data_IF_814646595240
#
_entry.id   IF_814646595240
#
_cell.length_a   1.000
_cell.length_b   1.000
_cell.length_c   1.000
_cell.angle_alpha   90.00
_cell.angle_beta   90.00
_cell.angle_gamma   90.00
#
_symmetry.space_group_name_H-M   'P 1'
#
loop_
_entity.id
_entity.type
_entity.pdbx_description
1 polymer ?
#
# COMPACT_ATOMS: atom_id res chain seq x y z
N UNK A 1 -1.81 24.56 29.56
CA UNK A 1 -1.42 24.87 28.37
C UNK A 1 -0.55 23.92 27.49
N UNK A 2 0.71 22.98 28.33
CA UNK A 2 1.74 22.29 27.59
C UNK A 2 0.94 21.18 27.14
N UNK A 3 -0.49 20.74 27.87
CA UNK A 3 -0.73 19.41 27.62
C UNK A 3 -1.53 19.28 26.47
N UNK A 4 -2.37 20.64 26.11
CA UNK A 4 -3.61 20.89 25.10
C UNK A 4 -2.38 20.70 23.58
N UNK A 5 -0.87 21.36 23.73
CA UNK A 5 0.01 21.67 22.52
C UNK A 5 0.86 20.20 21.83
N UNK A 6 0.45 19.43 23.03
CA UNK A 6 1.18 18.00 22.66
C UNK A 6 0.25 17.44 22.20
N UNK A 7 -1.24 17.23 22.49
CA UNK A 7 -2.24 17.17 22.27
C UNK A 7 -2.19 16.85 20.38
N UNK A 8 -2.16 18.31 20.11
CA UNK A 8 -2.98 19.08 18.49
C UNK A 8 -1.14 18.63 17.75
N UNK A 9 -0.01 18.16 18.40
CA UNK A 9 1.17 17.82 17.84
C UNK A 9 0.90 16.34 17.36
N UNK A 10 0.63 15.84 18.10
CA UNK A 10 0.32 14.39 18.40
C UNK A 10 -1.28 13.65 16.80
N UNK A 11 -1.52 15.27 16.97
CA UNK A 11 -3.10 14.70 16.02
C UNK A 11 -2.60 14.39 14.63
N UNK A 12 -1.84 15.87 14.65
CA UNK A 12 -1.04 16.59 13.17
C UNK A 12 -0.26 15.70 12.64
N UNK A 13 0.90 14.80 14.00
CA UNK A 13 1.40 13.66 13.12
C UNK A 13 0.80 12.48 12.64
N UNK A 14 -0.23 12.11 13.53
CA UNK A 14 -1.05 11.32 12.93
C UNK A 14 -1.93 11.65 11.58
N UNK A 15 -2.28 12.31 11.61
CA UNK A 15 -3.24 12.55 10.63
C UNK A 15 -1.56 13.05 8.78
N UNK A 16 -0.62 13.78 9.08
CA UNK A 16 0.77 13.26 8.23
C UNK A 16 0.89 11.76 8.12
N UNK A 17 1.17 10.76 8.87
CA UNK A 17 1.36 9.84 8.48
C UNK A 17 0.20 9.07 7.87
N UNK A 18 -1.14 8.96 8.17
CA UNK A 18 -2.38 8.68 7.47
C UNK A 18 -2.46 8.61 6.11
N UNK A 19 -1.87 10.65 6.12
CA UNK A 19 -2.01 10.55 4.72
C UNK A 19 -0.72 9.88 4.05
N UNK A 20 0.20 9.68 4.22
CA UNK A 20 1.18 9.17 3.97
C UNK A 20 1.28 7.88 3.58
N UNK A 21 0.88 6.87 4.36
CA UNK A 21 -0.05 5.68 4.05
C UNK A 21 -1.00 5.67 2.70
N UNK A 22 -1.70 6.56 3.04
CA UNK A 22 -2.73 6.38 2.09
C UNK A 22 -1.99 6.42 0.76
N UNK A 23 -1.53 7.66 -0.08
CA UNK A 23 -0.03 7.66 -0.73
C UNK A 23 0.35 6.92 -1.47
N UNK A 24 0.64 5.91 -0.07
CA UNK A 24 1.87 4.87 -0.60
C UNK A 24 0.92 3.36 -0.61
N UNK A 25 -0.43 3.31 -0.27
CA UNK A 25 -1.18 2.41 -1.19
C UNK A 25 -1.78 2.61 -2.70
N UNK A 26 -2.21 3.94 -2.80
CA UNK A 26 -2.61 4.36 -3.37
C UNK A 26 -1.73 4.12 -5.09
N UNK A 27 -0.47 4.81 -5.00
CA UNK A 27 0.73 4.87 -5.96
C UNK A 27 1.30 3.08 -6.37
N UNK A 28 1.44 2.39 -4.92
CA UNK A 28 1.44 1.45 -4.85
C UNK A 28 0.29 0.49 -6.04
N UNK A 29 -1.12 0.75 -6.09
CA UNK A 29 -2.37 0.11 -6.21
C UNK A 29 -2.21 0.44 -7.84
N UNK A 30 -1.70 1.75 -8.38
CA UNK A 30 -1.08 2.07 -9.34
C UNK A 30 -0.40 1.32 -10.56
N UNK A 31 0.92 1.26 -9.34
CA UNK A 31 2.10 0.31 -9.90
C UNK A 31 1.43 -0.80 -10.36
N UNK A 32 0.77 -1.64 -9.63
CA UNK A 32 0.41 -2.64 -9.98
C UNK A 32 -0.57 -2.55 -10.87
N UNK A 33 -1.18 -2.08 -11.22
CA UNK A 33 -2.18 -1.82 -12.01
C UNK A 33 -1.58 -1.43 -13.47
N UNK A 34 -0.94 -0.77 -13.53
CA UNK A 34 0.72 -0.56 -14.87
C UNK A 34 1.20 -1.91 -15.02
N UNK A 35 1.49 -2.25 -14.15
CA UNK A 35 2.24 -4.12 -14.25
C UNK A 35 1.20 -5.02 -15.27
N UNK A 36 0.05 -4.57 -14.85
CA UNK A 36 -0.54 -5.74 -15.47
C UNK A 36 -1.15 -5.39 -16.32
N UNK A 37 -1.37 -3.69 -16.96
CA UNK A 37 -1.67 -3.91 -18.43
C UNK A 37 -0.28 -3.55 -19.17
N UNK A 38 0.50 -3.78 -19.21
CA UNK A 38 2.27 -4.48 -19.40
C UNK A 38 1.99 -5.76 -19.74
N UNK A 39 1.58 -6.38 -19.15
CA UNK A 39 1.68 -8.25 -19.02
C UNK A 39 0.42 -8.44 -19.85
N UNK A 40 -0.90 -8.06 -19.87
CA UNK A 40 -1.73 -8.22 -20.58
C UNK A 40 -1.42 -8.58 -21.84
N UNK A 41 -0.85 -8.16 -23.24
CA UNK A 41 -1.07 -8.94 -24.53
C UNK A 41 -0.09 -9.64 -24.63
N UNK A 42 0.86 -10.06 -23.33
CA UNK A 42 1.58 -10.94 -23.90
C UNK A 42 0.87 -12.74 -22.86
N UNK A 43 0.74 -12.28 -22.13
CA UNK A 43 -0.22 -13.43 -20.85
C UNK A 43 -1.75 -13.29 -20.53
N UNK A 44 -2.66 -12.75 -21.27
CA UNK A 44 -4.29 -12.21 -21.06
C UNK A 44 -4.03 -12.33 -19.90
N UNK A 45 -5.33 -12.60 -19.96
CA UNK A 45 -5.99 -11.85 -18.28
C UNK A 45 -5.19 -12.48 -17.14
N UNK A 46 -5.60 -13.72 -17.40
CA UNK A 46 -5.50 -15.03 -16.73
C UNK A 46 -3.99 -14.69 -15.84
N UNK A 47 -3.21 -15.01 -16.89
CA UNK A 47 -1.67 -14.99 -16.77
C UNK A 47 -0.88 -13.74 -16.04
N UNK A 48 -1.58 -12.68 -16.27
CA UNK A 48 -0.92 -11.58 -15.65
C UNK A 48 -1.47 -11.31 -14.53
N UNK A 49 -2.52 -11.61 -14.16
CA UNK A 49 -3.30 -11.20 -13.14
C UNK A 49 -2.21 -12.67 -12.23
N UNK A 50 -1.53 -13.48 -12.82
CA UNK A 50 -0.67 -15.16 -11.56
C UNK A 50 0.48 -13.81 -11.86
N UNK A 51 0.93 -13.25 -12.88
CA UNK A 51 2.51 -12.58 -12.74
C UNK A 51 2.31 -11.62 -11.54
N UNK A 52 1.22 -10.90 -11.39
CA UNK A 52 1.36 -9.39 -10.74
C UNK A 52 1.15 -9.72 -9.30
N UNK A 53 0.44 -10.91 -9.14
CA UNK A 53 0.11 -11.42 -7.54
C UNK A 53 1.30 -12.27 -7.29
N UNK A 54 2.31 -12.88 -8.03
CA UNK A 54 3.37 -13.47 -7.12
C UNK A 54 4.72 -12.54 -7.24
N UNK A 55 4.87 -11.68 -8.01
CA UNK A 55 5.40 -10.32 -8.16
C UNK A 55 5.17 -9.59 -6.54
N UNK A 56 3.76 -9.09 -6.48
CA UNK A 56 2.69 -8.95 -4.89
C UNK A 56 3.05 -9.35 -4.03
N UNK A 57 3.39 -10.60 -3.76
CA UNK A 57 3.62 -11.48 -2.77
C UNK A 57 4.64 -11.81 -2.29
N UNK A 58 5.60 -11.18 -2.83
CA UNK A 58 7.54 -11.05 -3.04
C UNK A 58 7.82 -9.48 -2.13
N UNK A 59 7.14 -8.45 -2.81
CA UNK A 59 7.01 -7.05 -2.11
C UNK A 59 6.43 -6.57 -1.29
N UNK A 60 5.53 -7.64 -0.97
CA UNK A 60 4.30 -7.53 0.74
C UNK A 60 4.46 -8.99 0.79
N UNK A 61 5.37 -9.86 1.54
CA UNK A 61 5.03 -10.85 2.32
C UNK A 61 4.07 -10.62 2.80
N UNK A 62 3.07 -11.97 3.08
CA UNK A 62 1.70 -12.49 3.54
C UNK A 62 2.19 -12.47 5.32
N UNK A 63 3.74 -12.64 5.92
CA UNK A 63 3.63 -12.69 6.76
C UNK A 63 4.12 -11.44 7.84
N UNK A 64 4.37 -10.37 6.67
CA UNK A 64 3.84 -8.86 7.16
C UNK A 64 2.99 -8.42 7.37
N UNK A 65 1.76 -9.04 6.53
CA UNK A 65 -0.19 -8.92 6.38
C UNK A 65 -0.24 -9.62 8.30
N UNK A 66 0.37 -9.30 9.24
CA UNK A 66 -0.36 -9.50 10.63
C UNK A 66 -1.59 -8.92 10.86
N UNK A 67 -2.47 -9.51 11.16
CA UNK A 67 -3.85 -8.77 12.44
C UNK A 67 -3.32 -8.19 12.86
N UNK A 68 -2.41 -8.47 13.65
CA UNK A 68 -1.88 -8.18 15.17
C UNK A 68 -2.16 -7.17 15.33
N UNK A 69 -2.08 -5.95 15.00
CA UNK A 69 -1.68 -4.84 14.65
C UNK A 69 -3.24 -3.46 14.86
N UNK A 70 -4.20 -4.30 14.93
CA UNK A 70 -5.89 -3.85 15.57
C UNK A 70 -5.82 -4.18 17.06
#
# INVERSE_FOLDING_TARGET
LQLSERIDHAETKNEEASRGLIFSYFNFGEAVFKRYKELKPEFGKDGSEAVVKKEVRVAIPETKCSNEAL
#
